data_IF_033666534097
#
_entry.id   IF_033666534097
#
_cell.length_a   1.000
_cell.length_b   1.000
_cell.length_c   1.000
_cell.angle_alpha   90.00
_cell.angle_beta   90.00
_cell.angle_gamma   90.00
#
_symmetry.space_group_name_H-M   'P 1'
#
loop_
_entity.id
_entity.type
_entity.pdbx_description
1 polymer ?
#
# COMPACT_ATOMS: atom_id res chain seq x y z
N UNK A 1 5.81 28.98 19.24
CA UNK A 1 6.32 28.91 17.85
C UNK A 1 5.26 26.85 18.08
N UNK A 2 5.06 26.85 17.12
CA UNK A 2 3.95 25.52 17.31
C UNK A 2 4.21 24.27 16.14
N UNK A 3 4.37 23.55 17.16
CA UNK A 3 4.76 22.17 16.53
C UNK A 3 4.14 21.41 15.95
N UNK A 4 2.81 22.11 15.36
CA UNK A 4 1.79 21.20 14.49
C UNK A 4 2.19 20.99 13.36
N UNK A 5 2.94 21.63 12.45
CA UNK A 5 3.61 21.19 11.55
C UNK A 5 4.83 19.53 11.69
N UNK A 6 4.96 19.67 12.13
CA UNK A 6 5.99 18.96 12.84
C UNK A 6 5.10 17.12 13.07
N UNK A 7 4.20 17.83 13.90
CA UNK A 7 3.43 16.48 14.11
C UNK A 7 2.67 16.04 13.13
N UNK A 8 2.54 16.81 12.21
CA UNK A 8 1.71 17.02 10.88
C UNK A 8 2.47 15.99 10.11
N UNK A 9 3.86 16.44 10.23
CA UNK A 9 4.59 14.95 9.40
C UNK A 9 5.03 14.08 9.60
N UNK A 10 4.83 13.79 11.10
CA UNK A 10 5.38 12.77 11.82
C UNK A 10 4.36 11.74 11.58
N UNK A 11 3.06 12.47 11.85
CA UNK A 11 1.85 11.23 11.32
C UNK A 11 1.58 10.78 10.09
N UNK A 12 1.56 11.97 9.04
CA UNK A 12 1.90 11.45 7.80
C UNK A 12 2.78 10.36 7.28
N UNK A 13 4.14 10.91 7.93
CA UNK A 13 4.97 9.55 7.66
C UNK A 13 4.65 8.21 8.39
N UNK A 14 4.52 8.15 9.02
CA UNK A 14 3.80 7.00 10.30
C UNK A 14 2.96 6.26 9.17
N UNK A 15 1.82 7.25 8.66
CA UNK A 15 0.61 6.48 7.99
C UNK A 15 0.85 5.92 6.90
N UNK A 16 1.38 6.70 5.97
CA UNK A 16 2.20 6.54 4.68
C UNK A 16 3.52 5.54 4.69
N UNK A 17 3.94 5.21 5.64
CA UNK A 17 4.93 4.00 5.81
C UNK A 17 4.28 2.63 5.95
N UNK A 18 3.22 2.60 5.74
CA UNK A 18 2.38 1.30 6.00
C UNK A 18 2.28 0.58 4.48
N UNK A 19 2.58 -0.76 4.22
CA UNK A 19 2.94 -1.30 3.22
C UNK A 19 1.22 -1.86 2.55
N UNK A 20 0.52 -0.92 2.79
CA UNK A 20 -0.82 -1.52 2.11
C UNK A 20 -1.19 -2.69 0.94
N UNK A 21 -0.26 -2.04 -0.11
CA UNK A 21 -0.56 -3.17 -1.34
C UNK A 21 -0.18 -4.40 -0.78
N UNK A 22 0.68 -4.73 0.38
CA UNK A 22 1.17 -6.35 0.65
C UNK A 22 0.12 -6.33 1.74
N UNK A 23 -0.61 -5.74 2.60
CA UNK A 23 -1.55 -6.37 3.54
C UNK A 23 -3.08 -6.52 2.77
N UNK A 24 -2.78 -6.13 2.52
CA UNK A 24 -4.54 -5.61 1.24
C UNK A 24 -4.58 -6.90 0.59
N UNK A 25 -3.29 -7.30 -0.34
CA UNK A 25 -3.66 -8.61 -0.95
C UNK A 25 -3.62 -9.80 -0.49
N UNK A 26 -2.17 -9.53 0.57
CA UNK A 26 -2.14 -10.82 1.40
C UNK A 26 -3.80 -11.49 2.02
N UNK A 27 -4.19 -10.62 2.86
CA UNK A 27 -5.89 -10.64 3.61
C UNK A 27 -6.54 -10.74 2.68
N UNK A 28 -6.72 -10.39 1.08
CA UNK A 28 -7.54 -11.02 0.23
C UNK A 28 -7.18 -12.04 -0.34
N UNK A 29 -5.99 -13.26 0.05
CA UNK A 29 -5.85 -14.34 -0.17
C UNK A 29 -5.02 -14.82 -1.55
N UNK A 30 -4.53 -13.43 -2.11
CA UNK A 30 -3.75 -13.29 -3.62
C UNK A 30 -2.02 -13.68 -3.10
N UNK A 31 -2.08 -13.72 -1.73
CA UNK A 31 -0.32 -14.14 -1.46
C UNK A 31 0.44 -13.23 -1.51
N UNK A 32 2.22 -13.48 -2.00
CA UNK A 32 2.81 -12.03 -1.80
C UNK A 32 2.94 -11.61 -3.41
N UNK A 33 2.02 -10.27 -3.87
CA UNK A 33 2.20 -9.32 -4.76
C UNK A 33 3.64 -9.22 -5.17
N UNK A 34 4.25 -9.06 -4.72
CA UNK A 34 6.20 -9.11 -5.22
C UNK A 34 6.54 -10.52 -6.31
N UNK A 35 5.71 -11.37 -5.72
CA UNK A 35 5.63 -12.37 -6.77
C UNK A 35 5.50 -12.23 -7.89
N UNK A 36 4.49 -11.41 -8.24
CA UNK A 36 3.34 -11.58 -9.68
C UNK A 36 3.99 -9.66 -10.53
N UNK A 37 3.92 -9.91 -11.50
CA UNK A 37 4.07 -8.76 -12.25
C UNK A 37 5.65 -8.09 -12.22
N UNK A 38 5.28 -6.91 -11.82
CA UNK A 38 6.93 -6.26 -11.56
C UNK A 38 7.62 -6.13 -10.22
N UNK A 39 6.50 -6.72 -9.00
CA UNK A 39 7.46 -7.24 -8.17
C UNK A 39 7.15 -5.89 -7.24
N UNK A 40 6.58 -4.74 -7.51
CA UNK A 40 6.33 -3.69 -6.65
C UNK A 40 5.14 -3.87 -6.33
N UNK A 41 4.39 -3.15 -4.67
CA UNK A 41 3.59 -3.50 -4.27
C UNK A 41 2.58 -2.41 -4.18
N UNK A 42 2.40 -1.27 -5.01
CA UNK A 42 1.46 -0.45 -5.38
C UNK A 42 0.07 -0.83 -6.25
N UNK A 43 -0.84 -0.20 -6.70
CA UNK A 43 -1.79 -0.41 -7.13
C UNK A 43 -1.82 -0.56 -8.65
N UNK A 44 -0.91 -0.48 -9.89
CA UNK A 44 -0.64 -0.56 -10.66
C UNK A 44 -0.32 -2.48 -11.21
N UNK A 45 0.52 -3.00 -9.76
CA UNK A 45 1.03 -4.37 -9.59
C UNK A 45 -0.21 -5.14 -9.53
N UNK A 46 -0.93 -4.79 -8.23
CA UNK A 46 -1.98 -5.45 -7.75
C UNK A 46 -3.24 -5.53 -9.08
N UNK A 47 -3.37 -4.47 -10.09
CA UNK A 47 -4.22 -4.92 -11.11
C UNK A 47 -3.87 -5.77 -12.08
N UNK A 48 -2.37 -6.27 -12.04
CA UNK A 48 -2.00 -7.05 -12.89
C UNK A 48 -2.14 -8.96 -12.60
N UNK A 49 -2.80 -8.74 -11.06
CA UNK A 49 -3.26 -10.05 -10.56
C UNK A 49 -4.87 -9.70 -10.56
N UNK A 50 -5.09 -9.14 -11.91
CA UNK A 50 -6.50 -8.96 -12.69
C UNK A 50 -7.73 -8.55 -11.11
N UNK A 51 -7.35 -8.47 -10.46
CA UNK A 51 -8.11 -7.85 -9.11
C UNK A 51 -8.43 -6.37 -9.01
N UNK A 52 -9.12 -6.00 -9.59
CA UNK A 52 -9.47 -3.96 -9.88
C UNK A 52 -9.95 -3.56 -8.49
N UNK A 53 -10.71 -4.32 -7.82
CA UNK A 53 -11.02 -3.48 -6.35
C UNK A 53 -9.93 -3.63 -5.43
N UNK A 54 -8.94 -4.77 -5.37
CA UNK A 54 -7.90 -4.58 -3.88
C UNK A 54 -6.78 -3.64 -4.80
N UNK A 55 -7.18 -3.47 -6.22
CA UNK A 55 -5.95 -2.05 -6.93
C UNK A 55 -6.30 -0.82 -6.82
N UNK A 56 -7.67 -0.68 -6.45
CA UNK A 56 -7.99 0.42 -6.36
C UNK A 56 -8.03 0.55 -4.76
N UNK A 57 -7.91 -0.42 -3.57
CA UNK A 57 -7.40 -0.02 -2.15
C UNK A 57 -6.71 -0.25 -1.98
N UNK A 58 -5.73 0.26 -2.38
CA UNK A 58 -3.83 -0.45 -2.46
C UNK A 58 -3.40 1.05 -3.48
#
# INVERSE_FOLDING_TARGET
MGYGGILALLFGYLLGSIPFGLLITGAAGLGDVRKIGSGNIGATNVLRTGNKGLAAAT
#
